data_IF_062526022366
#
_entry.id   IF_062526022366
#
_cell.length_a   1.000
_cell.length_b   1.000
_cell.length_c   1.000
_cell.angle_alpha   90.00
_cell.angle_beta   90.00
_cell.angle_gamma   90.00
#
_symmetry.space_group_name_H-M   'P 1'
#
loop_
_entity.id
_entity.type
_entity.pdbx_description
1 polymer ?
#
# COMPACT_ATOMS: atom_id res chain seq x y z
N UNK A 1 9.18 23.14 -23.28
CA UNK A 1 9.71 22.06 -22.65
C UNK A 1 10.94 22.17 -21.56
N UNK A 2 11.86 22.67 -22.23
CA UNK A 2 12.59 23.29 -20.84
C UNK A 2 12.43 23.73 -19.70
N UNK A 3 10.88 24.53 -19.87
CA UNK A 3 10.52 25.11 -18.67
C UNK A 3 9.91 24.03 -17.47
N UNK A 4 9.38 23.02 -18.41
CA UNK A 4 9.12 21.86 -17.53
C UNK A 4 9.94 20.97 -16.48
N UNK A 5 11.13 20.88 -17.62
CA UNK A 5 12.27 19.77 -17.53
C UNK A 5 13.26 20.54 -15.98
N UNK A 6 13.03 22.11 -16.23
CA UNK A 6 13.70 22.68 -14.99
C UNK A 6 12.79 23.17 -13.73
N UNK A 7 11.37 23.00 -14.09
CA UNK A 7 10.62 23.26 -12.98
C UNK A 7 10.43 21.82 -11.94
N UNK A 8 10.61 20.77 -12.68
CA UNK A 8 10.32 19.21 -12.35
C UNK A 8 11.40 18.98 -11.98
N UNK A 9 12.42 19.09 -12.51
CA UNK A 9 13.74 18.27 -12.34
C UNK A 9 13.94 16.93 -13.05
N UNK A 10 13.45 16.57 -13.95
CA UNK A 10 12.19 15.69 -15.08
C UNK A 10 13.52 15.97 -16.07
N UNK A 11 13.56 14.04 -16.69
CA UNK A 11 14.47 14.24 -18.20
C UNK A 11 12.75 14.70 -19.12
N UNK A 12 13.54 14.99 -20.21
CA UNK A 12 12.04 15.75 -21.42
C UNK A 12 11.57 14.27 -21.77
N UNK A 13 12.17 13.23 -22.06
CA UNK A 13 12.01 11.87 -22.08
C UNK A 13 10.70 11.62 -21.17
N UNK A 14 10.35 12.03 -20.18
CA UNK A 14 9.24 11.37 -18.91
C UNK A 14 8.42 12.47 -19.27
N UNK A 15 8.52 13.89 -19.28
CA UNK A 15 7.71 14.63 -19.52
C UNK A 15 6.44 14.45 -21.12
N UNK A 16 7.29 14.00 -22.38
CA UNK A 16 6.76 13.46 -23.59
C UNK A 16 6.01 12.07 -22.99
N UNK A 17 6.38 11.66 -22.34
CA UNK A 17 5.43 9.85 -22.02
C UNK A 17 4.24 10.25 -21.56
N UNK A 18 4.28 11.53 -19.91
CA UNK A 18 3.44 12.11 -19.84
C UNK A 18 2.00 12.39 -20.96
N UNK A 19 2.77 13.32 -21.57
CA UNK A 19 1.55 13.69 -22.73
C UNK A 19 1.19 12.58 -23.24
N UNK A 20 2.03 11.89 -23.69
CA UNK A 20 1.72 10.64 -24.63
C UNK A 20 0.43 9.94 -23.86
N UNK A 21 0.56 9.81 -23.04
CA UNK A 21 -0.26 8.66 -21.71
C UNK A 21 -1.42 10.14 -21.82
N UNK A 22 -1.25 11.40 -21.54
CA UNK A 22 -2.70 12.05 -21.53
C UNK A 22 -3.23 12.19 -22.15
N UNK A 23 -2.44 11.99 -23.71
CA UNK A 23 -3.57 12.37 -25.13
C UNK A 23 -4.41 10.87 -25.32
N UNK A 24 -3.29 9.65 -25.02
CA UNK A 24 -4.11 8.36 -25.06
C UNK A 24 -5.68 8.52 -23.89
N UNK A 25 -5.14 8.66 -22.75
CA UNK A 25 -6.04 7.89 -21.70
C UNK A 25 -6.37 9.40 -20.78
N UNK A 26 -5.95 10.49 -21.01
CA UNK A 26 -6.53 11.23 -20.06
C UNK A 26 -6.03 11.00 -18.86
N UNK A 27 -7.11 11.25 -17.88
CA UNK A 27 -6.37 11.53 -16.00
C UNK A 27 -5.74 9.66 -15.87
N UNK A 28 -7.07 8.83 -16.41
CA UNK A 28 -6.29 7.55 -16.31
C UNK A 28 -5.10 7.04 -16.91
N UNK A 29 -4.30 7.71 -17.46
CA UNK A 29 -3.18 7.50 -18.10
C UNK A 29 -2.07 8.02 -17.59
N UNK A 30 -2.46 8.90 -16.64
CA UNK A 30 -1.42 9.65 -15.65
C UNK A 30 -1.40 8.66 -14.00
N UNK A 31 -2.33 7.81 -13.75
CA UNK A 31 -2.43 7.06 -12.89
C UNK A 31 -1.40 6.31 -12.36
N UNK A 32 -1.03 5.77 -11.29
CA UNK A 32 0.24 4.63 -11.22
C UNK A 32 -0.27 3.09 -11.61
N UNK A 33 0.13 2.70 -11.94
CA UNK A 33 -0.34 1.37 -12.68
C UNK A 33 -0.51 0.56 -11.49
N UNK A 34 -1.45 -0.21 -11.11
CA UNK A 34 -1.58 -1.56 -10.04
C UNK A 34 -0.45 -2.86 -9.98
N UNK A 35 0.30 -2.81 -8.85
CA UNK A 35 1.17 -4.08 -8.75
C UNK A 35 2.70 -3.04 -8.54
N UNK A 36 2.94 -2.07 -8.69
CA UNK A 36 4.36 -1.21 -8.36
C UNK A 36 4.61 -1.58 -6.83
N UNK A 37 6.13 -1.83 -6.98
CA UNK A 37 6.56 -1.82 -5.65
C UNK A 37 6.83 -2.89 -5.18
N UNK A 38 7.99 -3.01 -4.33
CA UNK A 38 7.86 -4.42 -3.67
C UNK A 38 6.49 -4.44 -3.13
N UNK A 39 6.30 -6.40 -3.24
CA UNK A 39 5.37 -6.99 -2.96
C UNK A 39 5.34 -7.16 -1.14
N UNK A 40 3.81 -6.88 -0.46
CA UNK A 40 4.10 -7.24 0.66
C UNK A 40 4.33 -8.75 0.84
N UNK A 41 5.32 -9.25 1.96
CA UNK A 41 5.46 -10.50 2.94
C UNK A 41 4.38 -11.17 2.91
N UNK A 42 3.30 -10.27 4.11
CA UNK A 42 1.92 -10.81 4.17
C UNK A 42 0.96 -9.91 3.41
N UNK A 43 0.12 -11.17 2.11
CA UNK A 43 -1.09 -9.73 1.31
C UNK A 43 -2.36 -10.60 2.08
N UNK A 44 -3.15 -9.62 2.20
CA UNK A 44 -4.47 -10.02 2.54
C UNK A 44 -5.93 -10.49 1.13
N UNK A 45 -4.82 -10.48 -0.54
CA UNK A 45 -5.84 -10.70 -1.70
C UNK A 45 -4.97 -12.32 -1.72
N UNK A 46 -4.01 -12.57 -0.76
CA UNK A 46 -3.75 -13.91 -0.61
C UNK A 46 -4.68 -14.85 0.00
N UNK A 47 -5.65 -15.36 0.02
CA UNK A 47 -6.19 -16.31 1.06
C UNK A 47 -5.76 -17.20 2.09
N UNK A 48 -4.34 -17.87 1.34
CA UNK A 48 -3.34 -18.76 1.89
C UNK A 48 -2.58 -18.22 3.27
N UNK A 49 -2.53 -17.17 2.70
CA UNK A 49 -1.88 -16.34 4.22
C UNK A 49 -2.54 -16.07 5.27
N UNK A 50 -3.58 -15.54 4.49
CA UNK A 50 -5.06 -15.22 5.60
C UNK A 50 -5.13 -16.18 6.41
N UNK A 51 -5.41 -17.71 5.94
CA UNK A 51 -5.59 -18.67 6.36
C UNK A 51 -4.54 -19.16 7.48
N UNK A 52 -3.29 -19.16 6.78
CA UNK A 52 -1.96 -19.53 7.39
C UNK A 52 -1.89 -18.43 8.64
N UNK A 53 -2.33 -17.26 8.96
CA UNK A 53 -2.06 -16.49 9.83
C UNK A 53 -3.05 -16.52 10.60
N UNK A 54 -4.08 -17.37 10.40
CA UNK A 54 -5.49 -17.20 11.27
C UNK A 54 -5.30 -18.50 12.19
N UNK A 55 -4.43 -19.61 11.70
CA UNK A 55 -4.22 -20.71 12.41
C UNK A 55 -2.66 -20.67 13.12
N UNK A 56 -2.03 -19.62 12.97
CA UNK A 56 -0.61 -19.39 14.17
C UNK A 56 -1.65 -18.65 15.05
N UNK A 57 -1.96 -18.03 14.95
CA UNK A 57 -3.42 -16.85 16.48
C UNK A 57 -4.20 -17.85 16.78
N UNK A 58 -4.92 -18.73 15.88
CA UNK A 58 -5.15 -19.86 17.14
C UNK A 58 -4.60 -20.84 18.12
N UNK A 59 -3.73 -20.76 17.33
CA UNK A 59 -2.14 -21.81 18.53
C UNK A 59 -1.80 -20.79 19.73
N UNK A 60 -1.60 -19.62 19.17
CA UNK A 60 -0.88 -18.86 19.98
C UNK A 60 -1.10 -17.26 20.11
N UNK A 61 -2.69 -17.23 20.47
CA UNK A 61 -3.33 -16.46 20.95
C UNK A 61 -2.45 -15.02 21.77
N UNK A 62 -1.73 -15.32 22.46
CA UNK A 62 -1.30 -14.47 23.28
C UNK A 62 -0.04 -14.04 22.92
N UNK A 63 0.60 -14.35 22.36
CA UNK A 63 2.11 -14.47 21.86
C UNK A 63 2.03 -14.15 20.14
N UNK A 64 2.08 -12.44 20.03
CA UNK A 64 2.71 -12.24 18.56
C UNK A 64 4.58 -12.60 18.38
N UNK A 65 5.46 -12.99 19.15
CA UNK A 65 6.45 -13.43 18.54
C UNK A 65 6.08 -15.07 18.48
N UNK A 66 5.42 -15.71 18.89
CA UNK A 66 5.17 -17.48 18.98
C UNK A 66 4.69 -17.70 17.34
N UNK A 67 3.85 -16.64 17.37
CA UNK A 67 3.37 -16.87 15.99
C UNK A 67 3.76 -16.92 14.46
N UNK A 68 4.64 -15.73 15.01
CA UNK A 68 5.41 -15.21 13.51
C UNK A 68 6.85 -16.14 13.83
N UNK A 69 7.22 -16.82 14.54
CA UNK A 69 8.19 -17.91 14.50
C UNK A 69 7.51 -19.36 13.79
N UNK A 70 6.24 -19.72 13.63
CA UNK A 70 5.63 -20.87 13.25
C UNK A 70 5.14 -19.95 11.94
N UNK A 71 5.15 -18.90 11.79
CA UNK A 71 4.60 -18.19 9.98
C UNK A 71 6.19 -18.34 9.57
N UNK A 72 7.63 -17.98 10.09
CA UNK A 72 8.45 -17.54 9.21
C UNK A 72 8.51 -19.17 8.32
N UNK A 73 8.77 -20.56 9.56
CA UNK A 73 8.26 -21.79 9.35
C UNK A 73 7.27 -22.31 7.83
N UNK A 74 6.23 -21.47 7.70
CA UNK A 74 5.57 -22.08 6.66
C UNK A 74 5.71 -21.06 5.69
N UNK A 75 6.04 -20.12 5.51
CA UNK A 75 6.12 -19.13 4.65
C UNK A 75 7.44 -19.16 4.07
N UNK A 76 8.64 -19.32 4.38
CA UNK A 76 10.01 -19.79 4.20
C UNK A 76 10.89 -17.85 4.63
N UNK A 77 10.19 -17.41 4.55
CA UNK A 77 10.41 -15.78 4.30
C UNK A 77 10.40 -15.15 5.85
N UNK A 78 11.21 -14.38 6.47
CA UNK A 78 11.61 -13.72 7.69
C UNK A 78 10.33 -12.63 8.17
N UNK A 79 9.51 -12.70 8.89
CA UNK A 79 8.93 -11.86 9.59
C UNK A 79 9.07 -10.88 10.68
N UNK A 80 9.10 -9.89 10.33
CA UNK A 80 9.06 -8.94 11.85
C UNK A 80 7.48 -9.21 12.26
N UNK A 81 7.66 -8.99 13.84
CA UNK A 81 6.86 -9.12 14.84
C UNK A 81 5.74 -7.53 14.38
N UNK A 82 6.25 -6.31 13.88
CA UNK A 82 5.21 -5.54 13.58
C UNK A 82 4.43 -5.83 11.97
N UNK A 83 5.18 -6.67 11.21
CA UNK A 83 4.74 -6.91 10.02
C UNK A 83 3.30 -7.45 10.18
N UNK A 84 3.33 -8.47 11.10
CA UNK A 84 2.11 -9.46 11.72
C UNK A 84 0.82 -8.75 12.71
N UNK A 85 1.50 -7.44 13.46
CA UNK A 85 0.58 -6.58 13.91
C UNK A 85 -0.18 -6.23 13.30
N UNK A 86 0.43 -5.47 11.93
CA UNK A 86 0.27 -4.35 10.87
C UNK A 86 -0.71 -5.19 9.62
N UNK A 87 -0.81 -6.42 9.83
CA UNK A 87 -1.37 -7.16 8.51
C UNK A 87 -2.65 -7.89 9.44
N UNK A 88 -3.12 -8.10 10.50
CA UNK A 88 -3.95 -8.34 12.12
C UNK A 88 -5.08 -6.97 11.70
N UNK A 89 -4.02 -5.48 11.84
CA UNK A 89 -4.73 -4.44 11.82
C UNK A 89 -5.92 -4.38 10.74
N UNK A 90 -4.96 -4.58 9.44
CA UNK A 90 -5.33 -4.39 8.16
C UNK A 90 -6.68 -5.56 7.94
N UNK A 91 -6.36 -6.76 8.76
CA UNK A 91 -7.56 -7.38 8.49
C UNK A 91 -9.15 -7.21 9.32
N UNK A 92 -8.61 -6.85 10.17
CA UNK A 92 -9.62 -6.33 11.15
C UNK A 92 -10.84 -4.65 10.26
N UNK A 93 -9.84 -3.98 9.84
CA UNK A 93 -10.00 -2.86 9.05
C UNK A 93 -11.10 -3.42 7.76
N UNK A 94 -10.72 -4.25 7.22
CA UNK A 94 -11.31 -4.39 5.70
C UNK A 94 -12.48 -5.54 6.31
N UNK A 95 -12.79 -5.76 7.12
CA UNK A 95 -13.99 -6.68 8.26
C UNK A 95 -15.08 -5.69 8.70
N UNK A 96 -14.50 -4.85 9.05
CA UNK A 96 -15.56 -3.39 9.33
C UNK A 96 -15.66 -2.49 8.68
N UNK A 97 -14.98 -2.26 7.59
CA UNK A 97 -15.42 -1.38 6.33
C UNK A 97 -14.72 -1.59 5.04
N UNK A 98 -14.95 -1.27 3.96
CA UNK A 98 -14.51 -1.46 2.77
C UNK A 98 -13.65 -0.11 2.87
N UNK A 99 -12.61 0.12 3.17
CA UNK A 99 -10.79 1.10 3.22
C UNK A 99 -9.69 0.60 3.75
N UNK A 100 -8.80 0.33 3.14
CA UNK A 100 -7.78 -0.18 3.10
C UNK A 100 -7.17 1.29 3.62
N UNK A 101 -6.82 1.34 5.09
CA UNK A 101 -6.61 2.52 5.94
C UNK A 101 -4.83 1.81 6.04
N UNK A 102 -4.34 2.69 4.94
CA UNK A 102 -2.85 2.54 4.34
C UNK A 102 -2.56 3.86 4.96
N UNK A 103 -1.83 4.13 5.86
CA UNK A 103 -1.40 5.82 6.11
C UNK A 103 -0.08 5.74 5.63
N UNK A 104 0.11 5.22 4.28
CA UNK A 104 1.02 6.04 2.86
C UNK A 104 0.17 6.89 2.21
N UNK A 105 0.01 8.24 2.61
CA UNK A 105 0.26 9.19 1.76
C UNK A 105 -1.04 10.03 2.30
N UNK A 106 -0.93 11.05 3.60
CA UNK A 106 -1.91 12.06 3.79
C UNK A 106 -1.46 13.12 3.29
N UNK A 107 -1.93 13.44 2.32
CA UNK A 107 -1.60 14.46 1.36
C UNK A 107 -3.20 15.08 1.74
N UNK A 108 -3.60 15.53 2.89
CA UNK A 108 -4.76 16.52 3.26
C UNK A 108 -4.96 17.85 1.82
N UNK A 109 -5.33 17.66 1.27
CA UNK A 109 -5.77 18.97 0.52
C UNK A 109 -6.56 19.82 1.72
N UNK A 110 -6.46 20.66 2.22
CA UNK A 110 -6.64 21.78 3.07
C UNK A 110 -7.13 22.71 1.68
N UNK A 111 -9.04 22.15 1.82
CA UNK A 111 -9.91 23.46 1.19
C UNK A 111 -9.66 24.23 2.37
N UNK A 112 -9.22 25.24 2.01
CA UNK A 112 -9.11 26.40 2.54
C UNK A 112 -10.60 27.05 2.84
N UNK A 113 -11.44 27.25 3.91
CA UNK A 113 -12.55 27.33 4.20
C UNK A 113 -12.61 29.01 3.86
N UNK A 114 -12.51 29.90 2.23
CA UNK A 114 -13.03 31.27 2.57
C UNK A 114 -13.84 31.61 3.69
N UNK A 115 -12.74 33.07 3.94
CA UNK A 115 -13.93 33.89 5.27
C UNK A 115 -14.35 34.49 4.60
N UNK A 116 -16.08 34.42 4.26
CA UNK A 116 -16.66 35.77 3.88
C UNK A 116 -16.45 36.85 5.11
N UNK A 117 -15.77 37.85 4.87
CA UNK A 117 -15.72 39.25 5.47
C UNK A 117 -16.44 40.29 4.34
#
# INVERSE_FOLDING_TARGET
MTELTKFFEISRITIYSWFDAWEQNGIVGLMNKPGQGRKPILSLQNPAHVKKVKDAIKKNPQSVKSAVAELESKIGSRLHPETLKRFLKNLVSVGAAFAPVSNRGRWQLSEKKAKRS
#
